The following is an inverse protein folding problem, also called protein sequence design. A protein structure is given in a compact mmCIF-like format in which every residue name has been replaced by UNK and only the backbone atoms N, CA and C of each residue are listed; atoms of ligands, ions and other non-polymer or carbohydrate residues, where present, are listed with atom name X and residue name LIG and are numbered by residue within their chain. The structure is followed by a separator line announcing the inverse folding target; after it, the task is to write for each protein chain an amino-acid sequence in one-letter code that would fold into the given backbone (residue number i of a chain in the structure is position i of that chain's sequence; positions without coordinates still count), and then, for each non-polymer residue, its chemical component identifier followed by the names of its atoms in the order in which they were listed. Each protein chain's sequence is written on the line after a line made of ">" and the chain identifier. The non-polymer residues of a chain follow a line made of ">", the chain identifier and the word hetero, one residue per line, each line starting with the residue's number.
data_IF_116030876226
#
_entry.id   IF_116030876226
#
_cell.length_a   1.000
_cell.length_b   1.000
_cell.length_c   1.000
_cell.angle_alpha   90.00
_cell.angle_beta   90.00
_cell.angle_gamma   90.00
#
_symmetry.space_group_name_H-M   'P 1'
#
loop_
_entity.id
_entity.type
_entity.pdbx_description
1 polymer ?
#
# COMPACT_ATOMS: atom_id res chain seq x y z
N UNK A 1 -14.84 -0.14 -17.48
CA UNK A 1 -13.68 -0.24 -16.76
C UNK A 1 -13.39 -1.79 -17.73
N UNK A 2 -12.24 -1.43 -18.35
CA UNK A 2 -11.70 -2.53 -19.00
C UNK A 2 -11.44 -3.79 -18.09
N UNK A 3 -12.21 -5.27 -18.62
CA UNK A 3 -11.87 -6.21 -18.10
C UNK A 3 -10.28 -6.77 -17.35
N UNK A 4 -10.40 -7.37 -16.41
CA UNK A 4 -8.60 -7.99 -16.34
C UNK A 4 -8.87 -9.30 -17.06
N UNK A 5 -7.77 -9.65 -17.59
CA UNK A 5 -7.74 -10.26 -18.27
C UNK A 5 -6.52 -11.59 -17.45
N UNK A 6 -6.60 -12.75 -17.77
CA UNK A 6 -5.81 -14.18 -16.83
C UNK A 6 -4.32 -13.53 -18.00
N UNK A 7 -3.49 -13.46 -16.37
CA UNK A 7 -2.19 -13.20 -16.15
C UNK A 7 -1.87 -11.65 -15.92
N UNK A 8 -2.67 -10.76 -16.22
CA UNK A 8 -3.07 -9.29 -15.80
C UNK A 8 -2.56 -9.26 -14.38
N UNK A 9 -3.47 -9.91 -13.71
CA UNK A 9 -2.37 -9.53 -12.05
C UNK A 9 -1.60 -11.12 -11.72
N UNK A 10 0.35 -10.03 -12.04
CA UNK A 10 1.26 -11.35 -11.67
C UNK A 10 2.30 -11.39 -10.66
N UNK A 11 1.25 -10.38 -9.59
CA UNK A 11 2.38 -9.89 -8.46
C UNK A 11 1.92 -10.25 -7.34
N UNK A 12 2.45 -10.28 -6.34
CA UNK A 12 1.32 -10.40 -4.88
C UNK A 12 1.66 -9.35 -4.14
N UNK A 13 0.69 -8.49 -3.40
CA UNK A 13 1.07 -7.40 -2.54
C UNK A 13 0.25 -8.12 -1.24
N UNK A 14 1.03 -7.60 0.34
CA UNK A 14 0.42 -7.95 1.34
C UNK A 14 -0.32 -6.51 1.95
N UNK A 15 -1.60 -6.94 2.35
CA UNK A 15 -1.90 -5.21 3.05
C UNK A 15 -1.49 -5.06 4.42
N UNK A 16 -1.27 -3.86 4.94
CA UNK A 16 -0.89 -4.07 5.93
C UNK A 16 -2.23 -3.11 7.19
N UNK A 17 -2.26 -3.75 8.19
CA UNK A 17 -3.89 -2.77 8.48
C UNK A 17 -2.98 -2.07 10.09
N UNK A 18 -3.10 -0.68 9.89
CA UNK A 18 -2.65 0.24 10.70
C UNK A 18 -3.63 0.00 12.01
N UNK A 19 -3.52 -0.20 13.11
CA UNK A 19 -3.58 0.01 14.38
C UNK A 19 -3.09 1.04 15.49
N UNK A 20 -3.42 1.78 15.88
CA UNK A 20 -3.62 2.72 16.51
C UNK A 20 -4.49 2.35 18.28
N UNK A 21 -2.93 2.60 19.20
CA UNK A 21 -3.77 1.93 20.41
C UNK A 21 -2.96 3.91 21.37
N UNK A 22 -3.99 4.19 22.78
CA UNK A 22 -3.81 4.94 23.05
C UNK A 22 -3.19 4.20 24.89
N UNK A 23 -2.04 4.76 24.61
CA UNK A 23 -1.19 4.33 26.12
C UNK A 23 -1.18 5.40 27.21
N UNK A 24 -0.72 4.75 28.08
CA UNK A 24 -1.24 5.66 30.01
C UNK A 24 -1.67 6.97 29.60
N UNK A 25 -0.48 7.59 29.38
CA UNK A 25 -0.26 9.04 29.19
C UNK A 25 -0.62 9.84 27.97
N UNK A 26 -1.52 8.85 27.38
CA UNK A 26 -2.08 9.62 26.40
C UNK A 26 -1.49 9.33 24.74
N UNK A 27 -0.16 8.98 24.97
CA UNK A 27 0.58 8.74 23.43
C UNK A 27 0.23 8.06 22.82
N UNK A 28 0.03 8.42 21.29
CA UNK A 28 -0.45 7.26 20.18
C UNK A 28 0.67 6.25 19.97
N UNK A 29 0.30 5.46 20.15
CA UNK A 29 1.54 3.63 19.17
C UNK A 29 0.50 3.87 18.42
N UNK A 30 1.21 4.03 16.90
CA UNK A 30 0.69 3.10 15.49
C UNK A 30 1.30 1.85 15.18
N UNK A 31 0.77 0.62 15.25
CA UNK A 31 1.42 -0.51 14.82
C UNK A 31 1.25 -0.71 13.55
N UNK A 32 1.55 -1.61 12.58
CA UNK A 32 1.06 -2.70 11.78
C UNK A 32 1.16 -3.98 11.33
N UNK A 33 0.30 -4.74 11.31
CA UNK A 33 0.46 -6.02 11.05
C UNK A 33 -0.20 -6.60 10.08
N UNK A 34 0.80 -7.57 9.07
CA UNK A 34 0.12 -8.03 7.92
C UNK A 34 -1.41 -8.55 8.21
N UNK A 35 -2.43 -8.21 7.17
CA UNK A 35 -3.73 -8.60 6.69
C UNK A 35 -3.37 -9.48 5.24
N UNK A 36 -4.34 -9.67 4.72
CA UNK A 36 -4.43 -10.35 3.41
C UNK A 36 -3.10 -10.27 2.11
N UNK A 37 -3.04 -11.37 1.55
CA UNK A 37 -1.98 -11.15 0.72
C UNK A 37 -2.74 -11.72 -0.53
N UNK A 38 -2.91 -10.55 -1.45
CA UNK A 38 -3.77 -10.63 -2.73
C UNK A 38 -2.47 -10.62 -3.91
N UNK A 39 -3.07 -11.01 -4.75
CA UNK A 39 -2.86 -10.58 -6.45
C UNK A 39 -2.58 -9.59 -7.33
N UNK A 40 -2.06 -9.31 -7.60
CA UNK A 40 -2.53 -7.43 -7.86
C UNK A 40 -0.93 -7.29 -9.55
N UNK A 41 -1.65 -5.81 -10.04
CA UNK A 41 -0.79 -5.79 -11.18
C UNK A 41 -0.16 -4.76 -10.77
N UNK A 42 1.14 -4.17 -10.61
CA UNK A 42 1.74 -3.03 -10.17
C UNK A 42 2.76 -2.08 -11.22
N UNK A 43 2.36 -1.21 -11.49
CA UNK A 43 2.66 -0.07 -12.78
C UNK A 43 3.41 1.14 -12.05
N UNK A 44 4.53 1.13 -12.20
CA UNK A 44 5.40 2.41 -11.82
C UNK A 44 4.72 3.93 -12.56
N UNK A 45 4.25 4.68 -11.88
CA UNK A 45 3.86 6.30 -12.38
C UNK A 45 4.66 6.65 -12.64
N UNK A 46 6.25 6.93 -12.23
CA UNK A 46 7.28 7.47 -12.10
C UNK A 46 7.39 7.94 -10.65
N UNK A 47 9.05 8.93 -10.63
CA UNK A 47 9.14 9.15 -9.09
C UNK A 47 9.40 11.05 -9.41
N UNK A 48 8.94 11.69 -8.09
CA UNK A 48 9.04 13.09 -8.34
C UNK A 48 10.50 12.91 -7.16
N UNK A 49 11.07 13.80 -7.12
CA UNK A 49 12.33 14.33 -5.76
C UNK A 49 11.90 15.63 -5.38
N UNK A 50 10.96 15.22 -4.63
CA UNK A 50 10.35 16.72 -3.84
C UNK A 50 11.56 16.51 -2.53
N UNK A 51 12.28 17.35 -2.08
CA UNK A 51 12.98 18.11 -0.61
C UNK A 51 11.51 18.04 0.40
N UNK A 52 11.64 17.38 1.10
CA UNK A 52 11.12 16.82 2.78
C UNK A 52 12.11 16.89 3.37
N UNK A 53 11.88 17.90 4.47
CA UNK A 53 12.19 18.12 5.92
C UNK A 53 14.07 17.82 5.78
N UNK A 54 14.80 18.26 4.59
CA UNK A 54 16.38 17.87 4.69
C UNK A 54 16.50 16.38 4.25
N UNK A 55 15.41 15.52 3.73
CA UNK A 55 15.93 14.59 3.61
C UNK A 55 15.03 13.83 1.95
N UNK A 56 16.67 13.61 1.41
CA UNK A 56 16.59 13.26 -0.19
C UNK A 56 15.21 11.83 0.15
N UNK A 57 14.25 12.00 -0.36
CA UNK A 57 13.18 11.53 -0.38
C UNK A 57 12.54 11.01 -1.92
N UNK A 58 12.51 9.77 -2.49
CA UNK A 58 12.89 9.24 -3.74
C UNK A 58 11.12 9.07 -3.17
N UNK A 59 10.14 9.67 -3.93
CA UNK A 59 8.55 9.28 -3.67
C UNK A 59 8.17 9.04 -4.97
N UNK A 60 8.71 7.24 -5.34
CA UNK A 60 8.07 6.44 -6.68
C UNK A 60 6.56 6.18 -6.19
N UNK A 61 6.11 6.95 -7.16
CA UNK A 61 4.26 6.79 -6.77
C UNK A 61 4.38 5.38 -8.08
N UNK A 62 3.13 4.00 -7.48
CA UNK A 62 2.89 3.33 -7.69
C UNK A 62 1.37 2.90 -8.15
N UNK A 63 1.07 1.98 -8.73
CA UNK A 63 -0.42 2.09 -9.39
C UNK A 63 -0.65 0.71 -9.24
N UNK A 64 -1.60 0.51 -7.99
CA UNK A 64 -1.37 -0.98 -7.33
C UNK A 64 -3.37 -1.74 -7.80
N UNK A 65 -3.10 -2.42 -9.00
CA UNK A 65 -4.23 -2.25 -9.22
C UNK A 65 -5.03 -4.27 -8.54
N UNK A 66 -6.17 -4.51 -7.96
CA UNK A 66 -6.45 -5.11 -7.31
C UNK A 66 -7.74 -6.07 -7.89
N UNK A 67 -8.29 -7.18 -7.70
CA UNK A 67 -9.76 -7.94 -8.33
C UNK A 67 -10.74 -6.69 -7.19
N UNK A 68 -11.89 -6.60 -8.37
CA UNK A 68 -13.10 -6.21 -7.16
C UNK A 68 -13.60 -7.32 -6.24
N UNK A 69 -14.56 -7.01 -5.26
CA UNK A 69 -14.50 -8.39 -4.21
C UNK A 69 -13.64 -9.00 -3.37
N UNK A 70 -12.39 -8.09 -3.83
CA UNK A 70 -11.25 -8.61 -2.33
C UNK A 70 -11.41 -8.04 -1.19
N UNK A 71 -12.31 -8.49 -0.21
CA UNK A 71 -12.12 -7.09 0.97
C UNK A 71 -11.06 -7.26 1.75
N UNK A 72 -10.67 -6.02 2.03
CA UNK A 72 -9.63 -5.25 2.84
C UNK A 72 -9.93 -4.63 3.88
N UNK A 73 -9.70 -5.16 4.93
CA UNK A 73 -10.12 -5.00 6.23
C UNK A 73 -8.74 -4.22 6.89
#
# INVERSE_FOLDING_TARGET
>A
MKPIAAGDLNEQVTIQTATVTRGAANAELLTWSNGETVWARIVERGGREPQLADRPVMLISYEVVIRDGVTVT
#
